data_IF_991549727994
#
_entry.id   IF_991549727994
#
_cell.length_a   1.000
_cell.length_b   1.000
_cell.length_c   1.000
_cell.angle_alpha   90.00
_cell.angle_beta   90.00
_cell.angle_gamma   90.00
#
_symmetry.space_group_name_H-M   'P 1'
#
loop_
_entity.id
_entity.type
_entity.pdbx_description
1 polymer ?
#
# COMPACT_ATOMS: atom_id res chain seq x y z
N UNK A 1 -14.17 -7.65 10.12
CA UNK A 1 -12.86 -6.54 9.16
C UNK A 1 -13.09 -5.50 8.90
N UNK A 2 -12.58 -4.37 9.14
CA UNK A 2 -12.74 -3.33 8.66
C UNK A 2 -12.07 -3.06 7.29
N UNK A 3 -12.47 -1.57 6.46
CA UNK A 3 -12.06 -1.43 5.19
C UNK A 3 -10.48 -1.60 5.01
N UNK A 4 -9.71 -1.02 6.05
CA UNK A 4 -8.35 -0.92 6.22
C UNK A 4 -7.50 -1.97 6.75
N UNK A 5 -8.15 -2.77 7.71
CA UNK A 5 -7.58 -4.23 8.03
C UNK A 5 -7.82 -5.23 6.46
N UNK A 6 -8.85 -4.88 5.70
CA UNK A 6 -8.63 -5.69 4.62
C UNK A 6 -8.01 -5.13 3.37
N UNK A 7 -7.29 -3.80 3.62
CA UNK A 7 -6.79 -3.20 2.24
C UNK A 7 -5.38 -3.66 2.83
N UNK A 8 -4.14 -3.99 4.14
CA UNK A 8 -3.77 -4.35 4.86
C UNK A 8 -3.51 -6.19 4.30
N UNK A 9 -4.20 -6.50 4.40
CA UNK A 9 -4.20 -8.38 4.35
C UNK A 9 -4.36 -8.45 2.81
N UNK A 10 -5.17 -7.66 1.46
CA UNK A 10 -4.87 -7.80 0.51
C UNK A 10 -3.33 -6.94 -0.25
N UNK A 11 -2.60 -6.22 0.39
CA UNK A 11 -1.67 -6.28 0.35
C UNK A 11 -0.59 -6.81 0.26
N UNK A 12 -0.83 -7.92 1.49
CA UNK A 12 -0.13 -9.04 1.84
C UNK A 12 0.12 -10.00 0.83
N UNK A 13 -1.26 -9.91 0.25
CA UNK A 13 -1.46 -11.39 -0.42
C UNK A 13 -0.49 -11.07 -1.63
N UNK A 14 -0.32 -9.35 -2.12
CA UNK A 14 0.22 -9.34 -3.41
C UNK A 14 1.46 -8.80 -3.32
N UNK A 15 2.15 -8.45 -2.05
CA UNK A 15 3.67 -8.62 -2.06
C UNK A 15 3.41 -8.85 -0.47
N UNK A 16 3.59 -10.40 0.28
CA UNK A 16 4.30 -10.01 1.53
C UNK A 16 5.51 -9.41 2.29
N UNK A 17 6.41 -8.96 1.83
CA UNK A 17 7.47 -7.84 2.23
C UNK A 17 7.28 -6.44 1.58
N UNK A 18 6.14 -5.78 1.68
CA UNK A 18 5.54 -4.54 1.42
C UNK A 18 6.00 -3.71 2.59
N UNK A 19 6.53 -2.53 2.72
CA UNK A 19 6.66 -1.31 3.47
C UNK A 19 6.08 -0.15 3.25
N UNK A 20 4.91 -0.06 4.18
CA UNK A 20 4.68 1.18 3.78
C UNK A 20 3.51 2.22 4.82
N UNK A 21 3.36 3.26 4.86
CA UNK A 21 2.46 3.95 5.68
C UNK A 21 1.50 4.25 4.77
N UNK A 22 0.56 4.24 5.71
CA UNK A 22 -1.03 4.70 5.13
C UNK A 22 -1.26 5.53 6.06
N UNK A 23 -1.99 7.05 5.16
CA UNK A 23 -2.66 7.51 6.09
C UNK A 23 -4.47 8.06 5.82
N UNK A 24 -5.08 7.64 7.06
CA UNK A 24 -6.24 7.62 6.59
C UNK A 24 -6.73 5.93 6.42
N UNK A 25 -8.32 6.08 5.47
CA UNK A 25 -8.67 4.87 4.61
C UNK A 25 -8.57 5.05 2.98
N UNK A 26 -8.32 3.42 2.37
CA UNK A 26 -7.82 3.35 1.07
C UNK A 26 -9.38 2.96 0.43
N UNK A 27 -10.04 3.91 0.04
CA UNK A 27 -11.13 3.39 -0.55
C UNK A 27 -11.70 3.34 -2.18
N UNK A 28 -10.86 4.47 -2.84
CA UNK A 28 -10.86 4.90 -4.26
C UNK A 28 -9.65 4.64 -4.57
N UNK A 29 -9.59 4.64 -6.04
CA UNK A 29 -7.83 5.04 -6.51
C UNK A 29 -7.35 6.43 -6.37
N UNK A 30 -8.18 7.01 -6.40
CA UNK A 30 -7.55 8.91 -5.44
C UNK A 30 -6.58 8.86 -4.16
N UNK A 31 -7.42 7.75 -3.06
CA UNK A 31 -6.61 7.06 -1.74
C UNK A 31 -5.66 6.58 -2.47
N UNK A 32 -5.40 5.19 -2.88
CA UNK A 32 -4.47 4.53 -3.21
C UNK A 32 -3.37 5.63 -3.87
N UNK A 33 -3.46 6.61 -4.56
CA UNK A 33 -2.67 7.52 -5.44
C UNK A 33 -2.11 8.27 -4.16
N UNK A 34 -2.94 8.49 -2.88
CA UNK A 34 -2.41 9.97 -2.48
C UNK A 34 -2.65 9.52 -1.18
N UNK A 35 -2.74 8.26 -0.31
CA UNK A 35 -2.79 8.20 0.66
C UNK A 35 -1.45 6.88 1.76
N UNK A 36 -1.16 6.59 0.48
CA UNK A 36 0.03 6.13 0.95
C UNK A 36 1.30 6.18 1.00
N UNK A 37 2.41 6.36 1.46
CA UNK A 37 4.14 6.42 1.51
C UNK A 37 4.72 5.27 1.41
N UNK A 38 5.55 5.07 0.15
CA UNK A 38 6.24 3.75 -0.22
C UNK A 38 7.23 4.11 0.39
N UNK A 39 8.02 2.68 1.50
CA UNK A 39 9.18 2.95 1.44
C UNK A 39 10.13 2.16 0.81
N UNK A 40 10.94 2.92 -0.23
CA UNK A 40 11.77 2.37 -1.30
C UNK A 40 13.19 2.27 -0.54
N UNK A 41 13.51 2.45 0.66
CA UNK A 41 14.90 1.57 1.01
C UNK A 41 15.47 3.08 2.47
N UNK A 42 16.42 2.67 2.31
CA UNK A 42 17.08 3.68 3.35
C UNK A 42 18.22 4.80 3.25
N UNK A 43 17.87 6.17 3.68
CA UNK A 43 19.02 7.03 3.00
C UNK A 43 20.65 6.37 4.17
N UNK A 44 21.62 7.03 3.92
CA UNK A 44 23.13 7.03 4.37
C UNK A 44 22.75 7.27 6.02
N UNK A 45 22.05 8.06 6.49
CA UNK A 45 21.65 7.83 8.14
C UNK A 45 20.54 7.14 8.10
N UNK A 46 20.28 6.22 7.67
CA UNK A 46 19.55 5.24 8.09
C UNK A 46 18.09 5.53 8.60
N UNK A 47 17.35 6.50 7.29
CA UNK A 47 16.59 7.03 7.51
C UNK A 47 15.63 6.70 6.72
N UNK A 48 14.34 6.23 6.14
CA UNK A 48 13.21 5.80 5.46
C UNK A 48 13.56 6.79 4.33
N UNK A 49 13.45 6.14 3.06
CA UNK A 49 13.34 7.16 2.12
C UNK A 49 11.68 6.37 1.41
N UNK A 50 10.64 7.29 1.58
CA UNK A 50 9.17 7.39 0.73
C UNK A 50 9.21 8.07 -0.24
N UNK A 51 8.05 7.56 -1.14
CA UNK A 51 7.40 8.13 -2.43
C UNK A 51 5.92 7.64 -2.00
N UNK A 52 5.07 8.48 -2.94
CA UNK A 52 3.56 8.73 -2.87
C UNK A 52 3.70 7.98 -4.08
N UNK A 53 4.41 7.34 -4.74
CA UNK A 53 4.30 6.93 -6.35
C UNK A 53 4.64 5.42 -6.08
N UNK A 54 3.10 4.91 -6.15
CA UNK A 54 4.04 3.60 -5.98
C UNK A 54 5.31 2.70 -6.76
N UNK A 55 6.06 1.86 -6.35
CA UNK A 55 7.53 1.81 -6.97
C UNK A 55 6.96 0.18 -7.57
N UNK A 56 6.00 -0.60 -6.93
CA UNK A 56 5.07 -1.84 -7.16
C UNK A 56 4.42 -1.84 -8.40
N UNK A 57 4.95 -2.50 -9.46
CA UNK A 57 4.35 -3.08 -10.67
C UNK A 57 3.08 -3.97 -10.29
N UNK A 58 3.28 -4.96 -9.37
CA UNK A 58 2.38 -6.01 -8.97
C UNK A 58 1.14 -5.45 -8.07
N UNK A 59 1.62 -4.45 -7.34
CA UNK A 59 0.12 -3.97 -6.43
C UNK A 59 -0.52 -2.65 -7.24
N UNK A 60 -1.18 -2.79 -7.66
CA UNK A 60 -2.57 -1.76 -8.63
C UNK A 60 -3.49 -1.57 -7.76
N UNK A 61 -4.02 -1.01 -7.40
CA UNK A 61 -5.45 -0.18 -7.11
C UNK A 61 -6.63 -1.76 -7.33
N UNK A 62 -6.63 -2.08 -8.83
CA UNK A 62 -7.53 -2.76 -9.45
C UNK A 62 -7.33 -4.58 -8.99
N UNK A 63 -6.34 -4.76 -8.17
CA UNK A 63 -5.20 -5.84 -7.72
C UNK A 63 -5.93 -5.70 -6.14
N UNK A 64 -5.57 -4.73 -5.74
CA UNK A 64 -5.84 -4.68 -4.33
C UNK A 64 -7.32 -5.03 -3.99
N UNK A 65 -8.21 -4.03 -4.56
CA UNK A 65 -9.80 -3.95 -4.85
C UNK A 65 -10.40 -5.56 -4.78
N UNK A 66 -9.61 -6.30 -5.64
CA UNK A 66 -10.08 -8.00 -6.26
C UNK A 66 -9.91 -8.37 -4.66
N UNK A 67 -8.98 -8.36 -4.19
CA UNK A 67 -8.28 -9.23 -3.13
C UNK A 67 -9.18 -8.72 -2.00
N UNK A 68 -9.51 -7.58 -1.91
CA UNK A 68 -10.40 -6.92 -0.91
C UNK A 68 -11.51 -7.48 -1.13
N UNK A 69 -12.29 -7.62 -1.60
CA UNK A 69 -13.48 -8.14 -2.34
C UNK A 69 -13.98 -9.58 -2.16
N UNK A 70 -12.65 -10.07 -2.03
CA UNK A 70 -12.63 -11.38 -1.34
C UNK A 70 -12.75 -12.30 0.24
N UNK A 71 -12.36 -10.83 1.01
CA UNK A 71 -12.66 -11.60 2.52
C UNK A 71 -13.66 -11.03 3.21
#
# INVERSE_FOLDING_TARGET
MTNLQKFWKALFILKNDVECTVTGDVTSQSDFNNNIAWNTGTDENDRAITTNTNPHSEITWAAVKAEMDKL
#
